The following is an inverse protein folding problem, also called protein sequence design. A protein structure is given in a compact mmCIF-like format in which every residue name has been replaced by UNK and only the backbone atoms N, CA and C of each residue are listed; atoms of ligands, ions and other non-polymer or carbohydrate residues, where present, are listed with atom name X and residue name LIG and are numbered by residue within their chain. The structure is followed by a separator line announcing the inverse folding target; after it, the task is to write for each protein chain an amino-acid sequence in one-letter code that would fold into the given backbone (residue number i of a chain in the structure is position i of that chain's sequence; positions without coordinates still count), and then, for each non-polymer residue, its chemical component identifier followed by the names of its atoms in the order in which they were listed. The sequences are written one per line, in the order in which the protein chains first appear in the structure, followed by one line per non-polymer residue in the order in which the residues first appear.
data_IF_059378941257
#
_entry.id   IF_059378941257
#
_cell.length_a   1.000
_cell.length_b   1.000
_cell.length_c   1.000
_cell.angle_alpha   90.00
_cell.angle_beta   90.00
_cell.angle_gamma   90.00
#
_symmetry.space_group_name_H-M   'P 1'
#
loop_
_entity.id
_entity.type
_entity.pdbx_description
1 polymer ?
#
# COMPACT_ATOMS: atom_id res chain seq x y z
N UNK A 1 -10.68 1.83 21.83
CA UNK A 1 -10.38 3.47 21.34
C UNK A 1 -9.35 3.99 21.00
N UNK A 2 -9.45 4.50 19.59
CA UNK A 2 -8.67 5.12 19.26
C UNK A 2 -7.53 5.98 19.76
N UNK A 3 -6.08 5.48 19.60
CA UNK A 3 -5.45 6.31 20.65
C UNK A 3 -5.40 7.19 20.67
N UNK A 4 -5.74 8.09 21.50
CA UNK A 4 -5.41 9.40 22.08
C UNK A 4 -3.70 10.05 21.81
N UNK A 5 -2.55 9.09 21.84
CA UNK A 5 -2.01 9.01 21.67
C UNK A 5 -1.58 8.84 20.28
N UNK A 6 -2.11 8.54 19.29
CA UNK A 6 -2.01 8.22 17.56
C UNK A 6 -2.60 9.80 17.12
N UNK A 7 -3.51 10.45 17.94
CA UNK A 7 -4.03 11.43 17.71
C UNK A 7 -2.90 12.52 17.67
N UNK A 8 -2.56 12.48 18.91
CA UNK A 8 -1.62 13.82 19.46
C UNK A 8 -0.25 13.38 18.42
N UNK A 9 0.16 12.13 18.17
CA UNK A 9 0.95 12.22 17.33
C UNK A 9 1.05 12.94 15.78
N UNK A 10 -0.46 12.38 15.36
CA UNK A 10 -0.96 13.01 14.44
C UNK A 10 -0.67 14.78 14.21
N UNK A 11 -0.71 15.27 15.10
CA UNK A 11 -0.57 16.69 15.83
C UNK A 11 0.66 17.43 15.75
N UNK A 12 1.69 16.15 16.01
CA UNK A 12 3.44 16.63 16.06
C UNK A 12 3.66 17.43 14.52
N UNK A 13 3.49 18.58 14.64
CA UNK A 13 4.47 19.00 13.27
C UNK A 13 5.18 18.42 12.54
N UNK A 14 5.90 17.56 13.28
CA UNK A 14 7.16 17.04 12.20
C UNK A 14 6.90 15.68 11.91
N UNK A 15 5.65 15.31 12.38
CA UNK A 15 4.88 14.17 12.01
C UNK A 15 3.97 13.76 10.85
N UNK A 16 3.79 15.42 10.86
CA UNK A 16 2.55 15.83 9.87
C UNK A 16 3.26 16.11 8.64
N UNK A 17 4.22 16.69 8.89
CA UNK A 17 5.06 17.37 7.63
C UNK A 17 5.85 16.54 6.71
N UNK A 18 6.33 15.21 7.72
CA UNK A 18 6.41 14.07 6.86
C UNK A 18 5.46 13.37 5.95
N UNK A 19 4.44 13.13 6.52
CA UNK A 19 3.14 12.22 6.14
C UNK A 19 2.68 13.45 4.93
N UNK A 20 2.61 14.48 4.74
CA UNK A 20 2.16 14.98 3.92
C UNK A 20 2.91 15.98 2.72
N UNK A 21 4.16 15.42 3.14
CA UNK A 21 5.32 15.25 1.97
C UNK A 21 5.01 13.73 0.68
N UNK A 22 5.12 12.75 2.19
CA UNK A 22 4.68 11.39 1.09
C UNK A 22 3.32 11.31 0.77
N UNK A 23 2.20 12.31 1.19
CA UNK A 23 1.31 11.93 0.20
C UNK A 23 1.41 12.96 -0.94
N UNK A 24 2.00 14.28 -0.83
CA UNK A 24 2.25 14.94 -2.31
C UNK A 24 3.25 13.91 -3.24
N UNK A 25 4.29 13.23 -2.58
CA UNK A 25 5.01 12.18 -3.79
C UNK A 25 4.02 11.22 -4.18
N UNK A 26 2.81 10.93 -3.51
CA UNK A 26 2.74 10.00 -3.67
C UNK A 26 1.52 10.46 -5.07
N UNK A 27 0.95 11.93 -4.92
CA UNK A 27 -0.23 12.40 -5.62
C UNK A 27 0.60 12.82 -7.04
N UNK A 28 2.09 12.64 -6.88
CA UNK A 28 2.71 13.17 -8.31
C UNK A 28 2.53 12.02 -9.06
N UNK A 29 2.20 10.72 -8.56
CA UNK A 29 1.86 9.66 -9.67
C UNK A 29 0.69 9.74 -10.49
N UNK A 30 -0.55 10.04 -9.69
CA UNK A 30 -1.65 9.65 -11.15
C UNK A 30 -1.47 11.30 -12.04
N UNK A 31 -0.60 12.37 -11.44
CA UNK A 31 -0.61 13.74 -12.50
C UNK A 31 0.50 13.47 -13.93
N UNK A 32 1.35 12.07 -13.05
CA UNK A 32 2.33 11.38 -14.53
C UNK A 32 1.60 10.59 -15.25
N UNK A 33 0.85 9.67 -14.53
CA UNK A 33 -0.76 9.24 -15.61
C UNK A 33 -0.74 10.17 -16.20
N UNK A 34 -1.51 10.88 -15.83
CA UNK A 34 -2.52 11.85 -16.94
C UNK A 34 -1.56 11.92 -17.87
N UNK A 35 -0.66 12.83 -17.77
CA UNK A 35 0.32 13.07 -18.85
C UNK A 35 0.72 12.24 -19.74
N UNK A 36 0.76 10.93 -19.61
CA UNK A 36 0.79 9.41 -20.45
C UNK A 36 0.17 9.70 -20.84
N UNK A 37 -1.48 9.30 -20.30
CA UNK A 37 -3.30 9.61 -20.97
C UNK A 37 -3.00 10.32 -22.26
N UNK A 38 -2.49 11.52 -21.71
CA UNK A 38 -2.99 12.82 -22.97
C UNK A 38 -1.55 12.24 -24.12
N UNK A 39 -1.13 11.96 -23.49
CA UNK A 39 0.60 11.92 -25.28
C UNK A 39 0.01 10.38 -25.41
N UNK A 40 -0.43 9.23 -24.66
CA UNK A 40 -0.91 8.04 -25.86
C UNK A 40 -2.21 7.90 -26.02
N UNK A 41 -2.81 8.62 -25.49
CA UNK A 41 -4.61 8.59 -25.96
C UNK A 41 -4.28 9.04 -27.72
N UNK A 42 -3.60 9.95 -27.92
CA UNK A 42 -3.32 10.36 -29.17
C UNK A 42 -3.18 9.38 -30.33
N UNK A 43 -2.28 8.65 -29.89
CA UNK A 43 -1.74 7.51 -30.82
C UNK A 43 -2.11 6.26 -31.05
N UNK A 44 -3.20 5.77 -30.17
CA UNK A 44 -3.62 4.67 -30.20
C UNK A 44 -5.27 5.06 -30.04
N UNK A 45 -5.56 6.25 -30.26
CA UNK A 45 -7.45 6.23 -29.92
C UNK A 45 -7.92 6.69 -28.52
N UNK A 46 -8.38 7.63 -27.93
CA UNK A 46 -8.65 7.78 -26.55
C UNK A 46 -9.50 6.70 -25.93
N UNK A 47 -10.91 5.99 -26.33
CA UNK A 47 -11.52 5.16 -25.88
C UNK A 47 -10.41 3.74 -26.35
N UNK A 48 -9.85 2.90 -26.83
CA UNK A 48 -8.92 2.08 -27.17
C UNK A 48 -7.90 2.28 -25.74
N UNK A 49 -7.17 3.20 -25.67
CA UNK A 49 -6.96 3.46 -24.43
C UNK A 49 -7.27 3.44 -22.97
N UNK A 50 -8.60 3.91 -22.67
CA UNK A 50 -9.11 4.10 -21.67
C UNK A 50 -9.95 2.46 -21.34
N UNK A 51 -10.01 2.00 -22.30
CA UNK A 51 -10.25 0.36 -22.23
C UNK A 51 -9.37 -0.21 -21.99
N UNK A 52 -8.14 -0.06 -22.08
CA UNK A 52 -6.53 -0.50 -21.89
C UNK A 52 -6.46 -0.04 -19.98
N UNK A 53 -6.98 0.66 -19.88
CA UNK A 53 -6.31 1.25 -18.62
C UNK A 53 -7.57 0.22 -17.71
N UNK A 54 -8.77 0.56 -18.00
CA UNK A 54 -9.73 -0.07 -17.50
C UNK A 54 -9.21 -1.66 -16.82
N UNK A 55 -9.31 -2.32 -17.46
CA UNK A 55 -8.84 -3.85 -17.74
C UNK A 55 -7.12 -4.20 -16.60
N UNK A 56 -6.26 -3.04 -16.90
CA UNK A 56 -4.73 -3.22 -15.85
C UNK A 56 -5.46 -2.82 -14.53
N UNK A 57 -6.32 -1.93 -14.49
CA UNK A 57 -6.86 -1.77 -12.78
C UNK A 57 -8.28 -2.85 -12.61
N UNK A 58 -8.99 -3.53 -13.43
CA UNK A 58 -9.23 -4.73 -13.21
C UNK A 58 -8.59 -5.29 -12.57
N UNK A 59 -7.72 -6.13 -13.60
CA UNK A 59 -6.47 -7.00 -12.96
C UNK A 59 -5.84 -6.77 -12.09
N UNK A 60 -5.17 -5.67 -11.70
CA UNK A 60 -4.55 -4.66 -10.76
C UNK A 60 -5.49 -5.05 -9.30
N UNK A 61 -6.83 -4.53 -9.20
CA UNK A 61 -7.65 -4.81 -8.31
C UNK A 61 -7.88 -6.84 -7.51
N UNK A 62 -8.08 -7.18 -8.56
CA UNK A 62 -7.76 -9.19 -8.78
C UNK A 62 -6.35 -9.38 -7.95
N UNK A 63 -5.60 -8.70 -8.30
CA UNK A 63 -4.40 -9.31 -7.63
C UNK A 63 -4.00 -8.45 -6.36
N UNK A 64 -4.62 -7.37 -5.93
CA UNK A 64 -4.31 -6.79 -4.91
C UNK A 64 -5.30 -7.87 -3.95
N UNK A 65 -6.48 -7.75 -4.23
CA UNK A 65 -7.53 -8.69 -3.48
C UNK A 65 -6.29 -10.43 -2.79
N UNK A 66 -5.87 -10.85 -3.62
CA UNK A 66 -5.11 -11.88 -3.58
C UNK A 66 -4.11 -12.05 -2.87
N UNK A 67 -2.94 -10.88 -2.93
CA UNK A 67 -2.34 -10.20 -1.85
C UNK A 67 -2.34 -9.70 -0.77
N UNK A 68 -3.41 -8.90 -0.74
CA UNK A 68 -4.03 -8.90 0.86
C UNK A 68 -4.89 -10.13 1.64
N UNK A 69 -5.08 -10.78 1.01
CA UNK A 69 -6.05 -11.68 1.64
C UNK A 69 -4.67 -13.27 1.96
N UNK A 70 -3.91 -13.27 1.01
CA UNK A 70 -2.45 -13.96 1.00
C UNK A 70 -1.67 -13.22 2.85
N UNK A 71 -1.42 -12.38 2.64
CA UNK A 71 -0.93 -11.84 4.25
C UNK A 71 -1.74 -11.80 4.95
N UNK A 72 -2.83 -11.42 5.12
CA UNK A 72 -3.97 -11.90 6.23
C UNK A 72 -3.82 -13.28 6.49
N UNK A 73 -3.99 -14.38 5.91
CA UNK A 73 -3.87 -15.58 5.76
C UNK A 73 -2.38 -15.88 6.52
N UNK A 74 -1.38 -15.64 6.42
CA UNK A 74 0.15 -15.52 7.27
C UNK A 74 -0.01 -14.91 8.50
N UNK A 75 -0.54 -13.58 8.98
CA UNK A 75 -1.09 -13.01 10.03
C UNK A 75 -1.67 -14.03 10.95
N UNK A 76 -2.97 -14.58 10.53
CA UNK A 76 -3.81 -15.22 10.82
C UNK A 76 -3.16 -16.81 11.44
N UNK A 77 -2.23 -17.42 10.92
CA UNK A 77 -1.81 -18.63 11.13
C UNK A 77 -0.71 -18.74 12.03
N UNK A 78 0.37 -17.08 11.88
CA UNK A 78 1.02 -17.17 12.97
C UNK A 78 0.58 -16.49 13.80
N UNK A 79 -0.56 -15.81 14.01
CA UNK A 79 -1.27 -15.66 15.65
C UNK A 79 -1.49 -16.80 16.14
N UNK A 80 -2.24 -17.71 15.31
CA UNK A 80 -2.27 -19.10 16.38
C UNK A 80 -1.89 -19.68 16.76
N UNK A 81 -0.42 -19.78 15.82
CA UNK A 81 0.80 -20.24 16.41
C UNK A 81 1.51 -19.95 17.66
N UNK A 82 1.37 -18.55 17.67
CA UNK A 82 2.00 -17.62 18.60
C UNK A 82 3.21 -16.74 18.53
N UNK A 83 3.21 -16.97 17.16
CA UNK A 83 4.90 -17.24 16.49
C UNK A 83 4.73 -15.44 16.26
N UNK A 84 5.55 -14.51 16.33
CA UNK A 84 5.92 -12.95 16.39
C UNK A 84 7.04 -13.15 15.22
N UNK A 85 6.37 -13.20 13.67
CA UNK A 85 7.20 -12.59 12.50
C UNK A 85 7.19 -11.33 12.14
N UNK A 86 8.07 -10.22 12.26
CA UNK A 86 8.02 -9.08 12.27
C UNK A 86 8.08 -8.76 10.68
N UNK A 87 8.57 -9.76 9.85
CA UNK A 87 8.40 -9.46 8.24
C UNK A 87 6.89 -9.28 7.87
N UNK A 88 6.24 -10.48 8.80
CA UNK A 88 4.82 -10.63 7.87
C UNK A 88 4.00 -9.63 8.33
N UNK A 89 3.90 -9.13 9.58
CA UNK A 89 3.35 -7.52 9.99
C UNK A 89 3.88 -6.52 8.96
N UNK A 90 5.07 -6.24 9.01
CA UNK A 90 5.48 -5.30 7.84
C UNK A 90 5.29 -5.53 6.42
N UNK A 91 4.89 -6.53 6.08
CA UNK A 91 4.00 -7.02 4.70
C UNK A 91 2.44 -6.47 4.34
N UNK A 92 2.23 -6.33 5.49
CA UNK A 92 0.69 -5.64 5.81
C UNK A 92 0.47 -4.15 4.99
N UNK A 93 1.51 -3.12 5.33
CA UNK A 93 0.95 -2.03 4.87
C UNK A 93 1.76 -1.71 3.51
N UNK A 94 2.56 -2.22 3.35
CA UNK A 94 3.08 -2.46 2.00
C UNK A 94 2.06 -2.99 1.09
N UNK A 95 1.65 -4.20 1.27
CA UNK A 95 0.63 -4.72 0.54
C UNK A 95 -1.26 -3.76 0.49
N UNK A 96 -0.86 -2.98 1.41
CA UNK A 96 -2.27 -1.86 1.13
C UNK A 96 -1.72 -1.18 0.16
N UNK A 97 -0.40 -0.31 0.30
CA UNK A 97 0.43 0.61 -0.74
C UNK A 97 -0.03 0.10 -2.10
N UNK A 98 0.55 -1.37 -2.18
CA UNK A 98 0.83 -1.82 -3.48
C UNK A 98 -0.74 -1.74 -4.39
N UNK A 99 -1.26 -2.38 -3.10
CA UNK A 99 -3.13 -2.28 -3.65
C UNK A 99 -4.24 -0.82 -4.20
N UNK A 100 -3.41 -0.17 -3.42
CA UNK A 100 -3.61 1.40 -3.73
C UNK A 100 -3.27 1.79 -5.00
N UNK A 101 -1.87 1.43 -5.54
CA UNK A 101 -1.98 1.67 -6.81
C UNK A 101 -1.99 1.37 -7.93
N UNK A 102 -2.29 -0.33 -7.86
CA UNK A 102 -3.20 -0.92 -8.83
C UNK A 102 -4.51 -0.72 -8.82
N UNK A 103 -5.31 -0.23 -8.07
CA UNK A 103 -6.79 -0.09 -8.27
C UNK A 103 -6.41 1.46 -8.91
N UNK A 104 -5.68 1.96 -8.98
CA UNK A 104 -5.40 3.33 -9.25
C UNK A 104 -5.61 3.10 -11.13
N UNK A 105 -6.50 3.65 -11.80
CA UNK A 105 -5.98 3.82 -13.24
C UNK A 105 -4.92 3.85 -13.44
N UNK A 106 -3.92 3.73 -14.08
CA UNK A 106 -2.57 3.93 -14.30
C UNK A 106 -1.80 3.07 -15.37
N UNK A 107 -0.25 3.58 -16.14
CA UNK A 107 0.36 2.89 -16.71
C UNK A 107 1.63 3.06 -15.43
N UNK A 108 1.57 4.33 -15.43
CA UNK A 108 3.06 4.12 -13.87
C UNK A 108 2.42 4.06 -12.50
N UNK A 109 1.51 4.04 -11.76
CA UNK A 109 0.90 3.53 -10.93
C UNK A 109 0.91 1.84 -11.04
N UNK A 110 0.54 1.65 -11.63
CA UNK A 110 0.61 0.32 -12.21
C UNK A 110 1.95 -0.63 -12.04
N UNK A 111 2.92 0.03 -12.71
CA UNK A 111 4.30 -0.69 -12.85
C UNK A 111 4.83 -0.24 -11.64
N UNK A 112 5.23 1.12 -11.19
CA UNK A 112 5.30 0.81 -9.83
C UNK A 112 4.80 0.28 -8.45
N UNK A 113 2.86 -0.22 -8.66
CA UNK A 113 2.71 -0.93 -7.91
C UNK A 113 3.42 -2.73 -8.09
N UNK A 114 3.95 -3.16 -8.96
CA UNK A 114 4.12 -4.28 -9.88
C UNK A 114 5.65 -4.68 -8.84
N UNK A 115 6.32 -3.60 -9.16
CA UNK A 115 7.22 -3.36 -8.67
C UNK A 115 7.30 -3.55 -7.38
N UNK A 116 6.66 -3.03 -6.74
CA UNK A 116 6.33 -3.32 -5.18
C UNK A 116 5.92 -3.98 -4.44
N UNK A 117 5.30 -5.32 -5.37
CA UNK A 117 4.67 -6.62 -4.88
C UNK A 117 6.00 -7.58 -4.98
N UNK A 118 7.11 -7.50 -5.68
CA UNK A 118 8.08 -8.24 -5.47
C UNK A 118 8.39 -8.22 -3.96
N UNK A 119 8.64 -9.57 -3.22
CA UNK A 119 8.76 -9.97 -1.77
C UNK A 119 10.14 -9.05 -1.52
N UNK A 120 11.17 -8.65 -2.00
CA UNK A 120 12.35 -7.84 -1.98
C UNK A 120 11.72 -6.36 -1.34
N UNK A 121 11.36 -5.77 -2.06
CA UNK A 121 11.12 -4.41 -2.06
C UNK A 121 9.81 -4.19 -1.27
N UNK A 122 8.93 -4.85 -1.40
CA UNK A 122 7.62 -4.94 -0.44
C UNK A 122 8.07 -4.98 1.12
N UNK A 123 9.17 -6.19 1.21
CA UNK A 123 8.93 -5.97 2.48
C UNK A 123 10.18 -4.58 3.26
N UNK A 124 11.28 -4.08 2.51
CA UNK A 124 11.92 -2.84 2.22
C UNK A 124 10.42 -1.63 2.58
N UNK A 125 9.83 -1.51 1.35
CA UNK A 125 8.56 -0.81 1.85
C UNK A 125 7.53 -0.85 2.98
N UNK A 126 7.36 -1.74 3.39
CA UNK A 126 6.62 -2.32 4.54
C UNK A 126 7.97 -1.56 5.39
N UNK A 127 8.72 -1.66 6.48
CA UNK A 127 9.27 -1.48 7.04
C UNK A 127 9.64 -0.22 6.88
N UNK A 128 9.85 0.67 6.09
CA UNK A 128 10.28 1.90 6.18
C UNK A 128 8.34 2.91 6.26
N UNK A 129 7.61 2.04 5.58
CA UNK A 129 5.98 2.59 6.34
C UNK A 129 5.87 2.70 7.54
N UNK A 130 6.01 1.72 8.37
CA UNK A 130 5.85 1.09 9.69
C UNK A 130 6.72 2.49 10.71
N UNK A 131 7.70 2.48 10.19
CA UNK A 131 9.13 3.10 11.15
C UNK A 131 8.51 4.36 10.58
N UNK A 132 8.09 5.07 9.82
CA UNK A 132 7.43 6.24 9.50
C UNK A 132 6.51 6.40 10.26
N UNK A 133 5.27 5.48 10.42
CA UNK A 133 4.04 5.87 11.23
C UNK A 133 4.42 5.07 12.48
N UNK A 134 5.29 4.70 13.31
CA UNK A 134 6.11 4.72 14.30
C UNK A 134 4.87 3.46 14.93
N UNK A 135 4.54 2.26 13.73
CA UNK A 135 3.85 1.26 14.39
C UNK A 135 4.91 0.32 15.50
N UNK A 136 3.88 0.09 16.44
CA UNK A 136 4.70 -1.21 17.38
C UNK A 136 3.69 -2.32 16.89
N UNK A 137 4.32 -3.32 16.17
CA UNK A 137 3.95 -4.43 15.78
C UNK A 137 3.80 -5.29 17.06
N UNK A 138 4.19 -5.60 17.67
CA UNK A 138 4.91 -6.48 18.83
C UNK A 138 3.19 -5.89 19.96
N UNK A 139 3.06 -4.57 19.95
CA UNK A 139 1.83 -4.68 21.03
C UNK A 139 0.49 -4.61 20.06
N UNK A 140 0.79 -4.51 19.17
CA UNK A 140 -0.76 -5.36 17.91
C UNK A 140 -0.71 -6.45 17.79
N UNK A 141 0.10 -7.03 18.45
CA UNK A 141 0.20 -8.42 18.19
C UNK A 141 0.05 -9.44 19.72
N UNK A 142 0.13 -8.29 20.63
CA UNK A 142 -0.21 -8.61 21.77
C UNK A 142 -1.73 -8.78 21.93
N UNK A 143 -2.44 -7.46 21.77
CA UNK A 143 -3.73 -7.50 21.72
C UNK A 143 -4.21 -8.06 20.98
N UNK A 144 -3.99 -8.73 19.32
CA UNK A 144 -4.78 -9.28 18.65
C UNK A 144 -4.89 -10.97 19.12
N UNK A 145 -4.12 -11.31 19.68
CA UNK A 145 -3.56 -12.27 20.87
C UNK A 145 -4.84 -12.38 21.68
N UNK A 146 -5.44 -11.13 22.62
CA UNK A 146 -6.08 -11.03 23.81
C UNK A 146 -7.69 -10.78 23.33
N UNK A 147 -7.64 -10.54 21.95
CA UNK A 147 -9.00 -10.60 21.86
C UNK A 147 -9.71 -11.78 20.66
N UNK A 148 -8.78 -12.42 20.16
CA UNK A 148 -9.05 -13.53 19.28
C UNK A 148 -9.12 -14.93 20.64
#
# INVERSE_FOLDING_TARGET
MLNLKFLIHILEPDFTKKILYLILILAMIPIMDCILFINFSYLMGEYLFLAILLLLSLSGFIFSRHLVRRTHIRLKTNLHDNIFLLKDYNSLPAALMVSFLLIMPGIISTIIALVFSIPCFRNNLGKRISLILKIDWKEIHEYLNIID
#
